data_IF_791233691515
#
_entry.id   IF_791233691515
#
_cell.length_a   1.000
_cell.length_b   1.000
_cell.length_c   1.000
_cell.angle_alpha   90.00
_cell.angle_beta   90.00
_cell.angle_gamma   90.00
#
_symmetry.space_group_name_H-M   'P 1'
#
loop_
_entity.id
_entity.type
_entity.pdbx_description
1 polymer ?
#
# COMPACT_ATOMS: atom_id res chain seq x y z
N UNK A 1 24.15 -0.74 7.59
CA UNK A 1 23.60 0.38 7.96
C UNK A 1 22.33 0.18 8.16
N UNK A 2 21.10 -0.41 7.57
CA UNK A 2 19.83 -0.66 8.23
C UNK A 2 20.20 -1.59 9.51
N UNK A 3 20.66 -2.91 9.33
CA UNK A 3 20.94 -3.71 9.98
C UNK A 3 21.25 -3.13 11.74
N UNK A 4 22.02 -2.09 11.42
CA UNK A 4 22.23 -1.29 12.65
C UNK A 4 21.38 -0.82 13.59
N UNK A 5 19.94 -0.31 12.70
CA UNK A 5 19.40 0.56 13.47
C UNK A 5 17.99 -0.17 13.43
N UNK A 6 17.32 -0.85 12.41
CA UNK A 6 16.69 -1.83 12.60
C UNK A 6 16.61 -3.13 13.07
N UNK A 7 15.08 -3.85 13.30
CA UNK A 7 15.11 -4.99 13.60
C UNK A 7 13.79 -5.69 12.94
N UNK A 8 13.71 -7.00 12.07
CA UNK A 8 12.47 -7.54 11.61
C UNK A 8 11.27 -7.91 12.51
N UNK A 9 10.37 -7.31 11.87
CA UNK A 9 9.08 -7.34 12.55
C UNK A 9 7.93 -7.71 11.81
N UNK A 10 6.88 -8.55 12.31
CA UNK A 10 5.54 -8.57 11.42
C UNK A 10 4.36 -7.64 10.98
N UNK A 11 4.64 -7.14 10.19
CA UNK A 11 3.85 -6.13 9.53
C UNK A 11 2.68 -6.46 8.62
N UNK A 12 1.75 -5.75 8.73
CA UNK A 12 0.46 -5.75 7.74
C UNK A 12 0.80 -4.71 6.66
N UNK A 13 0.86 -5.31 5.28
CA UNK A 13 1.26 -4.98 4.17
C UNK A 13 -0.58 -4.60 3.28
N UNK A 14 -0.74 -3.62 3.29
CA UNK A 14 -2.00 -3.06 2.31
C UNK A 14 -2.30 -4.01 1.32
N UNK A 15 -3.81 -4.94 1.03
CA UNK A 15 -3.73 -5.12 -0.04
C UNK A 15 -3.31 -6.78 0.14
N UNK A 16 -2.05 -7.11 0.72
CA UNK A 16 -1.84 -8.42 1.34
C UNK A 16 -2.16 -9.41 2.63
N UNK A 17 -2.42 -8.14 3.97
CA UNK A 17 -2.42 -8.62 4.85
C UNK A 17 -1.19 -8.96 5.87
N UNK A 18 -0.97 -9.00 7.06
CA UNK A 18 0.15 -9.75 7.93
C UNK A 18 1.20 -11.02 7.26
N UNK A 19 2.15 -10.28 7.39
CA UNK A 19 3.50 -10.67 6.63
C UNK A 19 4.64 -10.75 8.01
N UNK A 20 4.74 -12.13 8.35
CA UNK A 20 5.66 -12.55 9.00
C UNK A 20 7.09 -11.83 9.13
N UNK A 21 8.00 -10.92 9.96
CA UNK A 21 8.68 -10.69 9.67
C UNK A 21 9.21 -9.83 8.39
N UNK A 22 8.05 -9.26 7.28
CA UNK A 22 7.62 -8.42 6.74
C UNK A 22 8.32 -7.18 6.71
N UNK A 23 8.24 -6.51 7.74
CA UNK A 23 8.34 -4.91 8.16
C UNK A 23 9.97 -4.97 8.91
N UNK A 24 10.16 -3.15 9.24
CA UNK A 24 11.37 -3.49 9.71
C UNK A 24 10.43 -2.41 11.23
N UNK A 25 11.46 -2.63 12.15
CA UNK A 25 10.91 -1.71 13.07
C UNK A 25 12.61 -0.80 13.57
N UNK A 26 12.41 0.09 14.56
CA UNK A 26 13.35 0.65 14.95
C UNK A 26 13.83 -0.17 16.30
N UNK A 27 15.05 -0.62 16.52
CA UNK A 27 15.62 -0.99 17.62
C UNK A 27 15.26 -0.08 18.91
N UNK A 28 15.04 -1.04 20.45
CA UNK A 28 15.12 -0.39 21.80
C UNK A 28 15.96 0.94 21.69
N UNK A 29 17.14 0.43 21.63
CA UNK A 29 18.74 1.84 21.96
C UNK A 29 17.75 3.09 20.76
N UNK A 30 17.29 2.77 19.74
CA UNK A 30 16.44 3.93 19.17
C UNK A 30 15.45 4.38 20.01
N UNK A 31 14.94 3.88 20.71
CA UNK A 31 12.85 4.15 21.11
C UNK A 31 12.72 5.55 21.09
N UNK A 32 13.79 6.49 21.71
CA UNK A 32 13.62 8.25 21.50
C UNK A 32 13.21 8.54 20.27
N UNK A 33 13.54 7.76 19.13
CA UNK A 33 13.39 8.27 17.56
C UNK A 33 12.10 8.09 16.87
N UNK A 34 11.40 6.89 17.82
CA UNK A 34 9.84 6.30 17.38
C UNK A 34 9.08 7.16 17.90
N UNK A 35 8.60 7.61 16.74
CA UNK A 35 7.02 8.28 16.72
C UNK A 35 6.11 7.68 17.57
N UNK A 36 5.62 6.49 17.13
CA UNK A 36 4.83 5.48 17.65
C UNK A 36 4.75 4.84 19.30
N UNK A 37 6.07 5.21 19.71
CA UNK A 37 6.76 5.07 21.10
C UNK A 37 6.61 6.05 22.10
N UNK A 38 6.63 7.60 21.21
CA UNK A 38 6.57 9.03 22.02
C UNK A 38 5.37 9.62 21.86
N UNK A 39 4.41 9.46 20.93
CA UNK A 39 2.98 9.61 21.29
C UNK A 39 1.45 8.83 21.09
N UNK A 40 0.42 8.95 21.12
CA UNK A 40 -0.88 8.27 21.19
C UNK A 40 -0.48 8.14 19.49
N UNK A 41 -0.66 7.01 19.03
CA UNK A 41 -0.78 6.77 17.53
C UNK A 41 -2.11 6.11 17.10
N UNK A 42 -2.77 5.60 17.74
CA UNK A 42 -4.21 4.95 17.76
C UNK A 42 -4.90 5.23 17.04
N UNK A 43 -4.89 4.24 15.95
CA UNK A 43 -5.53 5.18 13.83
C UNK A 43 -6.61 3.69 14.20
N UNK A 44 -7.78 4.34 13.45
CA UNK A 44 -9.09 3.17 13.23
C UNK A 44 -8.73 3.05 11.57
N UNK A 45 -8.47 2.17 11.15
CA UNK A 45 -8.68 1.94 9.88
C UNK A 45 -9.96 2.01 9.30
N UNK A 46 -10.34 2.69 8.35
CA UNK A 46 -11.53 2.65 7.75
C UNK A 46 -11.88 1.65 6.52
N UNK A 47 -10.25 0.79 6.00
CA UNK A 47 -10.75 -0.43 4.91
C UNK A 47 -10.49 0.21 3.89
N UNK A 48 -10.26 -0.76 2.88
CA UNK A 48 -10.44 -0.33 1.66
C UNK A 48 -11.53 -0.29 0.54
N UNK A 49 -11.64 0.51 -0.01
CA UNK A 49 -12.74 0.39 -0.67
C UNK A 49 -13.51 -0.99 -1.69
N UNK A 50 -14.81 -1.10 -1.41
CA UNK A 50 -15.08 -2.73 -1.70
C UNK A 50 -15.38 -2.47 -3.92
N UNK A 51 -15.27 -1.31 -3.61
CA UNK A 51 -15.86 -1.61 -5.22
C UNK A 51 -14.30 -1.53 -6.05
N UNK A 52 -13.24 -1.19 -5.26
CA UNK A 52 -11.54 -1.48 -5.92
C UNK A 52 -11.00 -2.85 -5.81
N UNK A 53 -10.38 -3.78 -6.37
CA UNK A 53 -9.91 -4.46 -6.00
C UNK A 53 -8.08 -4.44 -6.37
N UNK A 54 -7.80 -3.32 -5.77
CA UNK A 54 -6.24 -3.27 -5.62
C UNK A 54 -5.37 -4.25 -4.90
N UNK A 55 -6.29 -5.22 -3.82
CA UNK A 55 -5.46 -6.04 -3.28
C UNK A 55 -5.11 -7.12 -4.34
N UNK A 56 -6.39 -7.34 -5.14
CA UNK A 56 -5.82 -8.50 -6.36
C UNK A 56 -5.42 -8.44 -7.62
N UNK A 57 -5.01 -6.99 -7.59
CA UNK A 57 -3.85 -6.30 -9.02
C UNK A 57 -2.97 -6.67 -7.74
N UNK A 58 -2.53 -6.06 -6.65
CA UNK A 58 -1.04 -6.48 -6.08
C UNK A 58 -0.93 -7.99 -5.74
N UNK A 59 -1.04 -8.92 -6.18
CA UNK A 59 -1.72 -10.58 -5.68
C UNK A 59 -0.73 -10.71 -6.97
N UNK A 60 -0.82 -10.24 -7.93
CA UNK A 60 -0.80 -10.49 -9.45
C UNK A 60 -1.98 -11.57 -9.81
N UNK A 61 -3.23 -11.57 -9.46
CA UNK A 61 -4.16 -12.20 -9.68
C UNK A 61 -5.33 -11.62 -10.33
N UNK A 62 -5.08 -10.63 -10.85
CA UNK A 62 -5.75 -9.33 -11.64
C UNK A 62 -5.28 -8.40 -12.35
N UNK A 63 -5.53 -7.73 -13.36
CA UNK A 63 -4.58 -7.00 -14.18
C UNK A 63 -6.12 -5.26 -14.20
N UNK A 64 -5.29 -4.51 -13.76
CA UNK A 64 -5.93 -3.14 -13.93
C UNK A 64 -7.52 -2.80 -14.82
N UNK A 65 -7.42 -3.55 -16.02
CA UNK A 65 -8.39 -3.55 -16.91
C UNK A 65 -9.38 -4.48 -16.37
N UNK A 66 -9.67 -5.36 -15.70
CA UNK A 66 -10.21 -6.29 -14.57
C UNK A 66 -11.48 -5.68 -13.68
N UNK A 67 -10.35 -4.52 -13.52
CA UNK A 67 -10.96 -3.28 -11.76
C UNK A 67 -12.69 -3.13 -12.44
N UNK A 68 -13.74 -3.02 -11.92
CA UNK A 68 -14.50 -2.67 -12.52
C UNK A 68 -14.77 -1.03 -12.57
N UNK A 69 -14.15 -0.27 -11.50
CA UNK A 69 -13.63 1.19 -11.44
C UNK A 69 -12.65 1.78 -12.03
N UNK A 70 -11.72 0.66 -12.38
CA UNK A 70 -10.76 1.50 -13.49
C UNK A 70 -10.73 2.05 -14.66
N UNK A 71 -10.21 3.41 -15.10
CA UNK A 71 -9.71 4.26 -16.14
C UNK A 71 -11.43 4.66 -16.23
N UNK A 72 -12.77 4.18 -15.46
CA UNK A 72 -13.75 4.91 -15.07
C UNK A 72 -13.95 6.51 -14.37
N UNK A 73 -14.40 5.27 -12.88
CA UNK A 73 -14.53 6.31 -11.80
C UNK A 73 -13.05 7.09 -11.28
N UNK A 74 -12.14 5.56 -11.29
CA UNK A 74 -10.85 5.55 -10.69
C UNK A 74 -9.60 5.82 -11.69
N UNK A 75 -9.50 7.80 -11.46
CA UNK A 75 -8.40 8.07 -12.75
C UNK A 75 -7.29 8.34 -12.05
N UNK A 76 -6.32 8.51 -12.17
CA UNK A 76 -5.41 9.71 -11.68
C UNK A 76 -5.62 11.00 -10.75
N UNK A 77 -6.54 11.66 -11.31
CA UNK A 77 -7.76 12.76 -11.29
C UNK A 77 -8.30 12.35 -9.89
N UNK A 78 -8.55 11.33 -9.78
CA UNK A 78 -9.79 11.04 -8.71
C UNK A 78 -9.66 9.66 -8.69
N UNK A 79 -8.71 9.15 -7.59
CA UNK A 79 -7.97 7.68 -7.63
C UNK A 79 -9.00 7.30 -6.50
N UNK A 80 -9.43 5.72 -6.90
CA UNK A 80 -10.14 4.97 -5.53
C UNK A 80 -9.17 3.83 -4.52
N UNK A 81 -8.33 3.74 -5.25
CA UNK A 81 -7.21 3.04 -4.80
C UNK A 81 -5.99 3.02 -4.82
N UNK A 82 -4.96 2.84 -3.71
CA UNK A 82 -3.80 2.89 -3.70
C UNK A 82 -2.87 2.32 -4.98
N UNK A 83 -3.17 2.15 -5.43
CA UNK A 83 -2.39 1.27 -7.34
C UNK A 83 -2.78 2.64 -8.14
N UNK A 84 -3.36 3.69 -8.01
CA UNK A 84 -3.92 4.68 -8.66
C UNK A 84 -3.29 5.57 -8.46
N UNK A 85 -3.21 6.12 -7.06
CA UNK A 85 -2.39 7.36 -6.41
C UNK A 85 -1.22 7.45 -6.65
N UNK A 86 -0.19 5.87 -6.69
CA UNK A 86 1.39 5.47 -6.50
C UNK A 86 1.76 6.00 -7.91
N UNK A 87 2.39 6.45 -8.10
CA UNK A 87 3.42 6.56 -9.65
C UNK A 87 4.28 4.81 -10.08
N UNK A 88 4.01 3.97 -8.88
CA UNK A 88 4.50 2.91 -9.39
C UNK A 88 3.41 2.13 -9.38
N UNK A 89 2.46 2.30 -9.09
CA UNK A 89 1.10 1.68 -8.97
C UNK A 89 0.52 1.36 -10.47
N UNK A 90 0.50 -0.44 -10.01
CA UNK A 90 0.11 -1.01 -11.51
C UNK A 90 -1.17 -0.34 -12.21
N UNK A 91 -2.24 0.14 -11.47
CA UNK A 91 -3.22 1.11 -11.70
C UNK A 91 -2.72 1.93 -12.68
N UNK A 92 -2.27 3.02 -12.44
CA UNK A 92 -1.06 4.47 -12.67
C UNK A 92 -0.76 3.95 -13.95
N UNK A 93 0.26 3.02 -13.50
CA UNK A 93 0.81 2.48 -14.93
C UNK A 93 0.02 2.18 -16.00
N UNK A 94 -0.78 1.35 -15.90
CA UNK A 94 -1.49 0.58 -16.98
C UNK A 94 -2.39 1.88 -17.46
N UNK A 95 -3.25 3.11 -16.58
CA UNK A 95 -3.67 4.04 -17.28
C UNK A 95 -2.84 5.23 -18.04
N UNK A 96 -1.51 4.96 -17.58
CA UNK A 96 -1.07 5.64 -18.60
C UNK A 96 -0.24 5.85 -19.73
N UNK A 97 0.45 3.89 -20.11
CA UNK A 97 0.44 3.35 -21.03
C UNK A 97 0.43 2.38 -21.71
N UNK A 98 -1.33 1.85 -21.14
CA UNK A 98 -2.11 0.67 -21.90
C UNK A 98 -2.82 1.22 -21.98
N UNK A 99 -3.57 2.15 -22.08
CA UNK A 99 -4.93 3.18 -22.59
C UNK A 99 -4.28 3.90 -23.99
N UNK A 100 -4.45 2.58 -25.11
CA UNK A 100 -4.18 3.07 -26.33
C UNK A 100 -4.93 4.74 -26.48
N UNK A 101 -4.12 6.06 -26.67
CA UNK A 101 -4.52 7.25 -27.57
C UNK A 101 -4.83 6.92 -29.06
#
# INVERSE_FOLDING_TARGET
>A
MVQKYFKPCDFEFRGLGLIKNGGLELREEFANYDASKLYDCEVKSKGENKACICGQILRGLAKPYECKVFGKVCTPKNPIGSCMVSGEGACAAYYKYAIGH
#
